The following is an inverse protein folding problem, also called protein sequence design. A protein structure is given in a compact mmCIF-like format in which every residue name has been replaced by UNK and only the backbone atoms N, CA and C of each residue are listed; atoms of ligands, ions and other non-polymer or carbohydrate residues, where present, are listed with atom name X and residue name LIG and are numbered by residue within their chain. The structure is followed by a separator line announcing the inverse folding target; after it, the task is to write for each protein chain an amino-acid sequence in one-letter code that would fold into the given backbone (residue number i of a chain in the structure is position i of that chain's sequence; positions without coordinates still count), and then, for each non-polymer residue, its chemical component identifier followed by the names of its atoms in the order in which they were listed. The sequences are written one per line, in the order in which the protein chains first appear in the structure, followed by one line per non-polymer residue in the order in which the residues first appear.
data_IF_221981715366
#
_entry.id   IF_221981715366
#
_cell.length_a   1.000
_cell.length_b   1.000
_cell.length_c   1.000
_cell.angle_alpha   90.00
_cell.angle_beta   90.00
_cell.angle_gamma   90.00
#
_symmetry.space_group_name_H-M   'P 1'
#
loop_
_entity.id
_entity.type
_entity.pdbx_description
1 polymer ?
#
# COMPACT_ATOMS: atom_id res chain seq x y z
N UNK A 1 11.81 7.48 0.89
CA UNK A 1 10.95 6.94 1.51
C UNK A 1 11.10 6.93 2.68
N UNK A 2 9.91 6.63 4.22
CA UNK A 2 9.69 6.08 5.05
C UNK A 2 9.02 5.34 5.69
N UNK A 3 9.86 4.86 7.28
CA UNK A 3 9.16 3.69 7.08
C UNK A 3 8.36 4.14 8.39
N UNK A 4 7.14 3.21 8.66
CA UNK A 4 6.21 3.44 9.73
C UNK A 4 6.14 2.44 10.59
N UNK A 5 5.66 2.41 11.89
CA UNK A 5 5.09 1.57 12.52
C UNK A 5 3.01 1.58 12.18
N UNK A 6 2.76 0.92 11.70
CA UNK A 6 1.11 1.12 10.92
C UNK A 6 0.27 0.11 11.57
N UNK A 7 -1.20 0.02 12.03
CA UNK A 7 -1.90 -0.77 11.54
C UNK A 7 -2.61 -1.48 10.19
N UNK A 8 -3.16 -2.11 10.28
CA UNK A 8 -3.85 -3.10 8.87
C UNK A 8 -5.37 -2.50 9.34
N UNK A 9 -5.95 -1.45 8.28
CA UNK A 9 -7.15 -1.29 8.14
C UNK A 9 -8.02 -2.30 7.01
N UNK A 10 -7.82 -2.47 6.51
CA UNK A 10 -8.25 -3.26 5.50
C UNK A 10 -7.18 -3.55 4.57
N UNK A 11 -7.49 -4.62 3.33
CA UNK A 11 -7.10 -5.14 2.56
C UNK A 11 -7.58 -5.83 1.72
N UNK A 12 -7.41 -5.37 0.17
CA UNK A 12 -8.29 -5.67 -1.04
C UNK A 12 -7.98 -6.85 -1.46
N UNK A 13 -8.55 -7.60 -2.54
CA UNK A 13 -8.06 -8.82 -3.75
C UNK A 13 -6.99 -8.21 -4.36
N UNK A 14 -6.10 -9.09 -4.78
CA UNK A 14 -4.56 -8.97 -5.56
C UNK A 14 -5.86 -8.92 -7.24
N UNK A 15 -5.24 -7.88 -8.01
CA UNK A 15 -5.37 -7.85 -9.51
C UNK A 15 -4.62 -7.78 -10.33
N UNK A 16 -4.67 -8.14 -11.32
CA UNK A 16 -3.25 -7.67 -12.29
C UNK A 16 -3.45 -5.94 -13.42
N UNK A 17 -2.23 -5.63 -13.23
CA UNK A 17 -2.31 -4.35 -14.06
C UNK A 17 -0.95 -4.36 -14.93
N UNK A 18 -1.04 -3.73 -16.42
CA UNK A 18 -0.12 -3.51 -17.21
C UNK A 18 1.31 -2.78 -16.45
N UNK A 19 2.45 -3.58 -16.91
CA UNK A 19 3.92 -3.22 -16.64
C UNK A 19 4.64 -3.24 -17.62
N UNK A 20 5.51 -2.47 -18.09
CA UNK A 20 6.49 -2.64 -18.98
C UNK A 20 7.50 -3.15 -18.58
N UNK A 21 7.53 -3.05 -17.09
CA UNK A 21 8.70 -3.50 -16.20
C UNK A 21 8.48 -5.05 -15.58
N UNK A 22 7.78 -6.07 -16.61
CA UNK A 22 7.63 -6.95 -16.24
C UNK A 22 7.85 -8.01 -17.16
N UNK A 23 8.50 -9.31 -17.09
CA UNK A 23 8.35 -10.10 -18.65
C UNK A 23 7.04 -10.28 -19.15
N UNK A 24 6.02 -10.36 -18.58
CA UNK A 24 4.86 -11.00 -19.30
C UNK A 24 4.15 -9.66 -19.33
N UNK A 25 4.16 -8.39 -18.83
CA UNK A 25 3.91 -7.13 -19.95
C UNK A 25 2.84 -6.90 -18.46
N UNK A 26 2.93 -7.70 -17.34
CA UNK A 26 1.68 -7.69 -16.33
C UNK A 26 2.00 -7.90 -15.04
N UNK A 27 1.93 -6.93 -14.08
CA UNK A 27 2.17 -7.48 -12.52
C UNK A 27 0.99 -7.37 -11.15
N UNK A 28 1.27 -8.12 -10.93
CA UNK A 28 0.29 -8.22 -9.75
C UNK A 28 0.32 -6.86 -8.85
N UNK A 29 -0.94 -6.34 -8.17
CA UNK A 29 -1.44 -4.73 -7.58
C UNK A 29 -2.25 -5.00 -6.53
N UNK A 30 -2.40 -5.23 -5.38
CA UNK A 30 -3.55 -5.04 -4.07
C UNK A 30 -3.06 -3.57 -3.63
N UNK A 31 -4.82 -3.34 -3.14
CA UNK A 31 -4.69 -1.76 -2.58
C UNK A 31 -5.03 -1.92 -1.19
N UNK A 32 -3.80 -1.67 -0.09
CA UNK A 32 -3.69 -1.88 1.31
C UNK A 32 -4.45 -0.36 1.89
N UNK A 33 -5.29 -0.75 3.32
CA UNK A 33 -5.37 0.61 4.43
C UNK A 33 -4.54 0.43 5.39
N UNK A 34 -3.72 1.59 5.67
CA UNK A 34 -2.69 0.99 6.82
C UNK A 34 -3.30 2.58 7.64
N UNK A 35 -3.50 2.54 8.95
CA UNK A 35 -3.86 3.89 9.94
C UNK A 35 -2.64 3.61 11.12
N UNK A 36 -2.25 5.17 10.82
CA UNK A 36 -1.56 5.73 12.67
C UNK A 36 -1.96 4.99 13.50
N UNK A 37 -1.36 4.56 14.18
CA UNK A 37 -1.50 4.38 16.01
C UNK A 37 -2.26 5.27 16.40
N UNK A 38 -3.14 5.18 17.42
CA UNK A 38 -3.76 6.14 18.89
C UNK A 38 -4.94 5.43 19.09
N UNK A 39 -5.55 5.35 18.13
CA UNK A 39 -7.25 5.60 18.59
C UNK A 39 -8.28 6.56 18.25
N UNK A 40 -7.01 7.46 18.22
CA UNK A 40 -8.41 8.66 17.50
C UNK A 40 -9.11 8.14 15.97
N UNK A 41 -9.96 8.85 15.89
CA UNK A 41 -10.81 8.95 15.08
C UNK A 41 -10.20 10.29 13.92
N UNK A 42 -9.20 11.22 14.35
CA UNK A 42 -8.42 11.98 13.41
C UNK A 42 -7.52 11.22 13.54
N UNK A 43 -6.72 9.81 13.32
CA UNK A 43 -5.04 8.99 12.74
C UNK A 43 -5.53 8.95 11.22
N UNK A 44 -4.44 9.68 10.93
CA UNK A 44 -3.97 9.73 9.47
C UNK A 44 -4.25 8.05 8.95
N UNK A 45 -4.91 7.72 7.74
CA UNK A 45 -5.19 6.81 7.05
C UNK A 45 -3.96 6.59 5.41
N UNK A 46 -3.81 5.64 5.25
CA UNK A 46 -2.82 5.70 4.13
C UNK A 46 -3.56 4.31 3.18
N UNK A 47 -3.78 5.05 1.45
CA UNK A 47 -4.62 4.19 0.79
C UNK A 47 -2.93 3.82 -0.01
N UNK A 48 -2.62 2.87 0.32
CA UNK A 48 -1.24 2.45 -0.47
C UNK A 48 -1.19 1.11 -1.34
N UNK A 49 -0.86 0.98 -2.65
CA UNK A 49 -0.64 -0.02 -3.29
C UNK A 49 0.59 -0.80 -3.11
N UNK A 50 0.51 -2.08 -3.27
CA UNK A 50 1.56 -2.92 -3.03
C UNK A 50 1.73 -3.35 -4.73
N UNK A 51 2.83 -3.88 -5.01
CA UNK A 51 2.98 -4.65 -6.28
C UNK A 51 3.75 -5.63 -6.04
N UNK A 52 3.87 -6.86 -7.39
CA UNK A 52 4.59 -7.81 -7.09
C UNK A 52 3.93 -9.00 -6.17
N UNK A 53 5.35 -9.71 -5.75
CA UNK A 53 4.85 -10.50 -4.65
C UNK A 53 4.65 -9.84 -2.86
N UNK A 54 4.79 -8.36 -3.28
CA UNK A 54 3.88 -7.86 -2.23
C UNK A 54 2.42 -8.05 -1.74
N UNK A 55 2.30 -7.67 -3.06
CA UNK A 55 0.70 -7.88 -3.30
C UNK A 55 0.17 -9.07 -3.25
N UNK A 56 0.70 -10.33 -2.98
CA UNK A 56 0.24 -11.49 -2.98
C UNK A 56 0.09 -11.79 -1.70
N UNK A 57 0.95 -10.95 -0.60
CA UNK A 57 0.60 -11.40 0.58
C UNK A 57 -0.61 -10.96 1.43
N UNK A 58 -0.71 -11.73 2.72
CA UNK A 58 -2.19 -11.51 3.25
C UNK A 58 -1.76 -11.25 4.39
N UNK A 59 -2.38 -9.79 5.29
CA UNK A 59 -2.14 -9.10 6.01
C UNK A 59 -4.03 -9.16 7.00
N UNK A 60 -4.11 -9.52 7.78
CA UNK A 60 -5.20 -9.16 8.79
C UNK A 60 -5.71 -8.06 9.44
N UNK A 61 -7.08 -7.56 9.65
CA UNK A 61 -7.36 -6.34 10.45
C UNK A 61 -6.89 -6.49 11.54
N UNK A 62 -6.25 -5.23 11.92
CA UNK A 62 -5.75 -5.54 12.79
C UNK A 62 -3.90 -5.08 13.45
N UNK A 63 -3.32 -5.85 12.31
CA UNK A 63 -2.19 -6.86 12.27
C UNK A 63 -1.32 -5.45 12.19
N UNK A 64 -0.10 -5.65 13.03
CA UNK A 64 0.67 -4.39 13.36
C UNK A 64 2.13 -4.89 12.53
N UNK A 65 2.24 -3.71 11.44
CA UNK A 65 3.22 -4.23 10.46
C UNK A 65 4.15 -2.59 10.43
N UNK A 66 5.47 -3.05 10.29
CA UNK A 66 6.61 -1.95 9.73
C UNK A 66 6.26 -1.85 7.95
N UNK A 67 5.92 -0.33 7.67
CA UNK A 67 5.71 -0.41 6.49
C UNK A 67 7.02 0.52 6.00
N UNK A 68 6.93 0.39 4.79
CA UNK A 68 8.23 1.51 4.20
C UNK A 68 7.16 2.21 2.81
N UNK A 69 7.55 3.67 3.23
CA UNK A 69 6.26 3.96 2.13
C UNK A 69 6.81 5.28 0.76
N UNK A 70 6.50 5.02 -0.31
CA UNK A 70 7.20 5.90 -1.01
C UNK A 70 5.71 6.78 -1.81
N UNK A 71 5.86 8.35 -1.66
CA UNK A 71 4.94 8.94 -1.53
C UNK A 71 5.48 9.78 -2.82
N UNK A 72 4.51 9.99 -3.97
CA UNK A 72 4.44 10.45 -5.08
C UNK A 72 3.14 10.97 -5.45
N UNK A 73 3.29 11.98 -7.10
CA UNK A 73 2.17 12.97 -7.22
C UNK A 73 2.02 12.46 -8.48
N UNK A 74 0.80 11.88 -9.37
CA UNK A 74 0.61 11.80 -10.95
C UNK A 74 -0.47 12.79 -10.62
N UNK A 75 -0.23 13.38 -12.57
CA UNK A 75 -1.45 13.95 -12.84
C UNK A 75 -1.72 13.58 -14.06
N UNK A 76 -3.10 13.06 -14.31
CA UNK A 76 -4.28 12.60 -15.48
C UNK A 76 -5.26 13.62 -15.58
N UNK A 77 -5.43 13.93 -16.34
CA UNK A 77 -6.27 14.99 -17.83
C UNK A 77 -6.95 15.83 -16.47
N UNK A 78 -5.76 17.08 -16.34
CA UNK A 78 -5.67 18.03 -15.21
C UNK A 78 -6.31 17.92 -14.16
N UNK A 79 -6.36 16.32 -13.63
CA UNK A 79 -5.97 16.63 -11.93
C UNK A 79 -4.91 16.18 -11.36
N UNK A 80 -5.16 16.37 -10.12
CA UNK A 80 -3.47 15.68 -9.58
C UNK A 80 -3.67 14.52 -8.45
N UNK A 81 -3.24 13.95 -8.42
CA UNK A 81 -3.41 12.32 -7.23
C UNK A 81 -1.93 12.40 -6.47
N UNK A 82 -2.37 12.02 -5.65
CA UNK A 82 -1.34 11.57 -4.41
C UNK A 82 -1.49 10.58 -4.59
N UNK A 83 0.06 9.60 -4.77
CA UNK A 83 0.12 7.85 -4.63
C UNK A 83 1.17 7.23 -3.64
N UNK A 84 0.57 6.49 -3.04
CA UNK A 84 1.25 5.86 -1.94
C UNK A 84 1.42 4.72 -2.24
N UNK A 85 3.09 4.53 -2.32
CA UNK A 85 3.57 2.81 -2.98
C UNK A 85 3.81 2.08 -1.32
N UNK A 86 3.66 1.52 -1.05
CA UNK A 86 4.55 0.47 -0.40
C UNK A 86 5.15 -0.26 -0.70
N UNK A 87 6.38 -0.33 -0.41
CA UNK A 87 7.71 -1.19 -0.98
C UNK A 87 7.96 -2.31 -0.07
N UNK A 88 7.60 -2.54 1.43
CA UNK A 88 7.91 -3.41 2.03
C UNK A 88 6.95 -3.32 2.61
N UNK A 89 6.58 -4.19 3.43
CA UNK A 89 5.43 -4.69 4.63
C UNK A 89 6.36 -5.66 5.64
N UNK A 90 6.09 -5.43 6.91
CA UNK A 90 6.48 -6.70 7.78
C UNK A 90 5.63 -6.56 8.66
N UNK A 91 5.15 -8.05 9.21
CA UNK A 91 4.08 -7.93 10.16
C UNK A 91 4.78 -8.19 11.70
N UNK A 92 4.63 -7.44 12.29
CA UNK A 92 5.69 -7.19 13.88
C UNK A 92 4.53 -8.05 14.57
N UNK A 93 3.17 -7.92 14.32
CA UNK A 93 2.46 -8.71 15.55
C UNK A 93 0.73 -9.41 14.97
#
# INVERSE_FOLDING_TARGET
METKVLKVDRQGDSFEVQSSKSESGKIKKCIIVLRELGGSKYENKYVCAMLGELAERRFDEGDLVAATLRFSVSEHQGQVYQDVLATEIVKIK
#
